data_IF_952979355798
#
_entry.id   IF_952979355798
#
_cell.length_a   1.000
_cell.length_b   1.000
_cell.length_c   1.000
_cell.angle_alpha   90.00
_cell.angle_beta   90.00
_cell.angle_gamma   90.00
#
_symmetry.space_group_name_H-M   'P 1'
#
loop_
_entity.id
_entity.type
_entity.pdbx_description
1 polymer ?
#
# COMPACT_ATOMS: atom_id res chain seq x y z
N UNK A 1 -18.34 -7.25 -22.76
CA UNK A 1 -17.23 -6.49 -22.13
C UNK A 1 -16.29 -6.30 -23.47
N UNK A 2 -15.99 -4.80 -23.71
CA UNK A 2 -15.14 -4.60 -24.76
C UNK A 2 -13.51 -4.53 -24.10
N UNK A 3 -12.67 -5.36 -24.59
CA UNK A 3 -11.79 -5.36 -24.03
C UNK A 3 -11.13 -3.80 -24.04
N UNK A 4 -10.58 -3.93 -22.76
CA UNK A 4 -10.01 -2.24 -22.42
C UNK A 4 -8.83 -2.27 -23.64
N UNK A 5 -8.51 -1.38 -23.85
CA UNK A 5 -7.79 -1.08 -24.81
C UNK A 5 -6.36 -0.94 -23.81
N UNK A 6 -5.38 -2.00 -24.33
CA UNK A 6 -4.36 -2.10 -23.75
C UNK A 6 -3.56 -0.64 -23.88
N UNK A 7 -2.46 -0.10 -23.30
CA UNK A 7 -1.89 1.05 -23.36
C UNK A 7 -0.84 0.62 -24.07
N UNK A 8 -0.42 1.82 -25.40
CA UNK A 8 0.09 1.96 -26.29
C UNK A 8 1.48 1.03 -26.56
N UNK A 9 0.91 -0.24 -26.90
CA UNK A 9 2.15 -1.23 -26.95
C UNK A 9 3.31 -0.69 -28.19
N UNK A 10 4.41 -0.26 -27.80
CA UNK A 10 5.73 -0.18 -28.29
C UNK A 10 5.91 -0.28 -29.54
N UNK A 11 5.54 -0.74 -30.79
CA UNK A 11 5.07 -1.54 -31.65
C UNK A 11 5.81 -2.26 -32.45
N UNK A 12 7.10 -2.36 -31.43
CA UNK A 12 8.17 -3.66 -31.58
C UNK A 12 8.98 -4.15 -30.20
N UNK A 13 7.30 -3.91 -29.37
CA UNK A 13 7.93 -4.80 -27.78
C UNK A 13 7.73 -6.03 -28.03
N UNK A 14 9.12 -7.25 -28.29
CA UNK A 14 9.00 -8.60 -28.32
C UNK A 14 8.35 -10.03 -27.43
N UNK A 15 8.25 -9.09 -26.16
CA UNK A 15 7.40 -9.80 -25.26
C UNK A 15 5.98 -9.39 -25.24
N UNK A 16 5.09 -10.44 -25.03
CA UNK A 16 4.09 -10.32 -25.14
C UNK A 16 3.41 -9.69 -23.62
N UNK A 17 2.34 -8.88 -23.37
CA UNK A 17 2.26 -8.29 -22.39
C UNK A 17 1.38 -9.79 -21.35
N UNK A 18 1.63 -9.94 -20.06
CA UNK A 18 0.38 -10.96 -19.29
C UNK A 18 -0.55 -10.56 -19.25
N UNK A 19 -1.24 -12.02 -20.31
CA UNK A 19 -2.95 -11.34 -20.09
C UNK A 19 -3.18 -13.01 -19.54
N UNK A 20 -4.50 -12.31 -19.11
CA UNK A 20 -5.04 -13.51 -18.04
C UNK A 20 -6.78 -13.31 -17.44
N UNK A 21 -7.16 -14.22 -17.47
CA UNK A 21 -8.78 -14.21 -16.86
C UNK A 21 -8.64 -13.92 -15.97
N UNK A 22 -9.61 -12.97 -15.13
CA UNK A 22 -9.84 -12.60 -13.61
C UNK A 22 -11.11 -12.88 -13.20
N UNK A 23 -11.16 -14.37 -12.27
CA UNK A 23 -12.16 -14.76 -11.27
C UNK A 23 -12.30 -14.45 -10.31
N UNK A 24 -12.93 -13.12 -10.20
CA UNK A 24 -13.75 -12.23 -9.54
C UNK A 24 -13.57 -13.12 -8.33
N UNK A 25 -14.03 -14.65 -7.97
CA UNK A 25 -13.95 -15.09 -6.80
C UNK A 25 -12.99 -14.93 -5.75
N UNK A 26 -11.63 -15.35 -6.88
CA UNK A 26 -10.58 -15.23 -6.31
C UNK A 26 -9.48 -13.97 -6.37
N UNK A 27 -10.57 -13.41 -6.50
CA UNK A 27 -9.53 -11.86 -6.35
C UNK A 27 -10.21 -11.22 -4.44
N UNK A 28 -8.44 -10.29 -4.52
CA UNK A 28 -8.54 -9.82 -3.01
C UNK A 28 -8.33 -7.96 -3.80
N UNK A 29 -8.84 -7.25 -2.76
CA UNK A 29 -8.11 -5.85 -3.14
C UNK A 29 -7.27 -5.78 -2.21
N UNK A 30 -5.97 -5.20 -2.37
CA UNK A 30 -4.63 -4.79 -1.38
C UNK A 30 -4.73 -3.60 -1.17
N UNK A 31 -5.49 -2.84 -0.01
CA UNK A 31 -4.89 -1.37 0.01
C UNK A 31 -3.65 -1.20 1.32
N UNK A 32 -2.32 -0.79 0.18
CA UNK A 32 -0.86 -0.72 0.85
C UNK A 32 -0.93 0.86 1.38
N UNK A 33 -0.54 0.56 3.09
CA UNK A 33 -0.30 1.84 3.74
C UNK A 33 -0.87 2.90 3.76
N UNK A 34 -2.13 3.16 3.53
CA UNK A 34 -3.08 4.70 3.71
C UNK A 34 -2.90 4.89 4.92
N UNK A 35 -2.04 5.55 5.65
CA UNK A 35 -1.88 5.32 7.46
C UNK A 35 -1.72 7.02 7.48
N UNK A 36 -1.68 7.20 8.40
CA UNK A 36 -1.76 8.83 9.10
C UNK A 36 -0.28 9.76 9.17
N UNK A 37 0.49 8.44 9.18
CA UNK A 37 1.88 8.83 8.57
C UNK A 37 2.42 9.46 7.41
N UNK A 38 1.79 8.88 6.38
CA UNK A 38 1.59 8.93 5.07
C UNK A 38 0.84 10.50 4.59
N UNK A 39 -0.60 9.89 5.04
CA UNK A 39 -1.40 10.32 4.47
C UNK A 39 -2.23 12.20 5.22
N UNK A 40 -1.95 12.31 6.29
CA UNK A 40 -2.95 13.35 7.38
C UNK A 40 -1.51 14.68 7.48
N UNK A 41 -2.32 15.07 6.74
CA UNK A 41 -1.38 16.56 7.05
C UNK A 41 -0.71 17.09 8.19
N UNK A 42 -1.41 16.65 9.32
CA UNK A 42 -0.67 16.69 10.85
C UNK A 42 0.38 16.00 11.12
N UNK A 43 0.68 15.51 11.18
CA UNK A 43 1.41 14.21 11.44
C UNK A 43 2.36 13.59 10.37
N UNK A 44 3.93 13.34 10.14
CA UNK A 44 4.34 12.33 9.86
C UNK A 44 4.98 12.65 8.46
N UNK A 45 4.76 11.83 7.26
CA UNK A 45 5.71 12.45 5.69
C UNK A 45 5.02 13.33 5.62
N UNK A 46 3.21 13.54 5.41
CA UNK A 46 3.26 14.41 4.73
C UNK A 46 2.99 16.29 5.38
N UNK A 47 3.15 15.57 6.67
CA UNK A 47 3.08 17.65 7.22
C UNK A 47 4.58 17.89 6.63
N UNK A 48 5.48 16.68 7.31
CA UNK A 48 7.31 17.11 6.95
C UNK A 48 7.44 17.64 5.91
N UNK A 49 6.40 17.33 4.22
CA UNK A 49 6.82 17.68 3.30
C UNK A 49 6.36 18.99 3.07
N UNK A 50 5.06 19.19 3.61
CA UNK A 50 4.40 20.40 3.61
C UNK A 50 5.76 21.78 4.34
N UNK A 51 5.87 21.15 5.38
CA UNK A 51 6.74 22.37 6.15
C UNK A 51 8.19 22.18 5.75
N UNK A 52 8.53 21.14 4.90
CA UNK A 52 10.34 21.19 4.76
C UNK A 52 10.76 20.95 3.11
N UNK A 53 9.75 20.73 2.76
CA UNK A 53 9.39 20.17 0.72
C UNK A 53 8.49 20.59 0.46
N UNK A 54 7.90 22.09 -0.03
CA UNK A 54 7.11 22.44 -0.01
C UNK A 54 6.99 22.10 -2.22
N UNK A 55 7.48 21.96 -2.18
CA UNK A 55 8.23 21.58 -4.34
C UNK A 55 7.36 20.20 -4.28
N UNK A 56 7.78 19.54 -3.13
CA UNK A 56 6.94 18.02 -3.03
C UNK A 56 5.59 17.91 -2.33
N UNK A 57 5.07 18.76 -1.95
CA UNK A 57 4.26 18.35 -1.04
C UNK A 57 2.74 19.23 -2.35
N UNK A 58 3.53 20.05 -3.15
CA UNK A 58 2.33 20.63 -4.18
C UNK A 58 1.96 19.34 -5.00
N UNK A 59 2.74 18.40 -5.06
CA UNK A 59 2.41 17.39 -6.13
C UNK A 59 1.79 16.29 -5.22
N UNK A 60 2.52 15.80 -4.33
CA UNK A 60 2.20 14.53 -2.96
C UNK A 60 0.79 14.76 -2.68
N UNK A 61 0.25 16.01 -1.86
CA UNK A 61 -0.76 15.98 -1.44
C UNK A 61 -1.74 15.88 -2.23
N UNK A 62 -1.85 17.00 -3.54
CA UNK A 62 -3.22 16.61 -4.59
C UNK A 62 -3.29 15.59 -4.96
N UNK A 63 -2.12 14.29 -5.58
CA UNK A 63 -1.93 13.36 -5.65
C UNK A 63 -3.10 12.68 -4.94
N UNK A 64 -2.71 12.62 -3.60
CA UNK A 64 -3.42 11.93 -2.83
C UNK A 64 -4.75 12.20 -2.44
N UNK A 65 -4.83 13.18 -2.28
CA UNK A 65 -6.37 13.88 -1.91
C UNK A 65 -7.60 13.84 -2.99
N UNK A 66 -7.35 13.87 -4.29
CA UNK A 66 -8.17 14.24 -5.39
C UNK A 66 -8.03 13.08 -6.37
N UNK A 67 -7.01 12.10 -6.15
CA UNK A 67 -6.62 10.99 -7.13
C UNK A 67 -6.85 10.05 -6.40
N UNK A 68 -6.08 9.38 -5.87
CA UNK A 68 -5.57 8.23 -5.28
C UNK A 68 -6.55 7.62 -4.19
N UNK A 69 -6.86 8.45 -3.34
CA UNK A 69 -7.69 7.94 -2.28
C UNK A 69 -9.28 8.21 -3.05
N UNK A 70 -9.53 9.16 -3.69
CA UNK A 70 -10.95 9.08 -4.11
C UNK A 70 -11.23 7.45 -4.81
N UNK A 71 -9.82 7.02 -5.92
CA UNK A 71 -10.19 5.81 -6.65
C UNK A 71 -9.98 4.44 -5.55
N UNK A 72 -8.84 4.99 -4.66
CA UNK A 72 -9.36 3.38 -3.74
C UNK A 72 -10.05 3.50 -3.07
N UNK A 73 -11.29 4.39 -2.81
CA UNK A 73 -12.55 4.11 -1.86
C UNK A 73 -13.49 3.59 -3.15
N UNK A 74 -12.92 3.98 -4.37
CA UNK A 74 -14.58 3.54 -4.80
C UNK A 74 -14.26 2.05 -5.42
N UNK A 75 -12.66 1.52 -5.86
CA UNK A 75 -12.18 -0.15 -5.53
C UNK A 75 -13.01 -0.43 -4.10
N UNK A 76 -12.68 0.12 -2.80
CA UNK A 76 -13.06 -0.42 -1.94
C UNK A 76 -15.01 -1.00 -1.74
N UNK A 77 -15.51 0.02 -2.53
CA UNK A 77 -16.90 0.16 -1.97
C UNK A 77 -17.36 -1.13 -2.95
N UNK A 78 -17.33 -0.94 -4.20
CA UNK A 78 -16.70 -2.43 -5.37
C UNK A 78 -16.73 -3.50 -4.41
N UNK A 79 -15.67 -3.54 -4.25
CA UNK A 79 -15.38 -5.12 -3.78
C UNK A 79 -16.24 -5.61 -2.28
N UNK A 80 -16.07 -4.49 -1.82
CA UNK A 80 -16.95 -4.26 -0.40
C UNK A 80 -18.45 -4.69 -1.08
N UNK A 81 -19.36 -4.05 -1.94
CA UNK A 81 -20.74 -4.61 -2.72
C UNK A 81 -20.53 -5.47 -3.04
N UNK A 82 -19.70 -6.55 -3.86
CA UNK A 82 -19.34 -7.71 -4.16
C UNK A 82 -19.16 -9.01 -3.18
N UNK A 83 -18.87 -8.59 -1.86
CA UNK A 83 -18.70 -9.36 -0.45
C UNK A 83 -17.55 -9.93 -1.06
N UNK A 84 -16.12 -8.94 -1.44
CA UNK A 84 -15.04 -9.61 -2.24
C UNK A 84 -13.61 -9.03 -1.15
N UNK A 85 -12.77 -9.99 -0.61
CA UNK A 85 -11.82 -9.82 0.43
C UNK A 85 -11.33 -8.32 -0.14
N UNK A 86 -11.01 -8.30 1.41
CA UNK A 86 -9.96 -6.33 1.46
C UNK A 86 -8.78 -6.91 2.28
N UNK A 87 -7.72 -6.53 2.35
CA UNK A 87 -6.31 -6.69 3.02
C UNK A 87 -5.90 -5.39 3.10
N UNK A 88 -5.65 -4.76 4.25
CA UNK A 88 -4.83 -3.67 4.51
C UNK A 88 -3.85 -3.93 4.82
N UNK A 89 -2.95 -3.18 4.45
CA UNK A 89 -1.00 -3.34 5.09
C UNK A 89 -1.10 -1.94 5.78
N UNK A 90 -0.16 -2.04 7.07
CA UNK A 90 0.51 -0.90 7.82
C UNK A 90 1.96 -1.23 7.88
N UNK A 91 2.39 -0.48 7.39
CA UNK A 91 3.97 0.12 7.43
C UNK A 91 4.29 0.65 8.56
N UNK A 92 5.60 -0.01 9.59
CA UNK A 92 6.05 0.60 10.76
C UNK A 92 6.81 -0.36 11.48
N UNK A 93 7.43 0.21 12.85
CA UNK A 93 8.02 -0.74 13.32
C UNK A 93 6.67 -1.24 14.16
N UNK A 94 7.09 -2.66 14.33
CA UNK A 94 6.31 -3.93 15.20
C UNK A 94 6.37 -3.40 16.56
N UNK A 95 7.61 -3.25 17.32
CA UNK A 95 8.23 -3.19 18.43
C UNK A 95 8.18 -1.43 18.75
N UNK A 96 7.75 -0.99 19.98
CA UNK A 96 7.58 0.64 20.38
C UNK A 96 8.70 1.27 20.21
N UNK A 97 10.19 0.81 20.52
CA UNK A 97 11.27 1.04 19.86
C UNK A 97 11.78 1.04 18.63
N UNK A 98 11.29 0.65 18.01
CA UNK A 98 11.56 0.23 16.27
C UNK A 98 13.08 -0.28 16.74
N UNK A 99 13.42 -1.51 17.01
CA UNK A 99 14.52 -2.13 17.03
C UNK A 99 14.49 -3.77 15.97
N UNK A 100 13.17 -3.80 15.66
CA UNK A 100 12.66 -5.04 14.65
C UNK A 100 12.82 -4.37 13.04
N UNK A 101 13.02 -2.97 13.15
CA UNK A 101 13.41 -2.15 11.62
C UNK A 101 15.12 -2.57 11.10
N UNK A 102 15.19 -2.93 10.21
CA UNK A 102 16.38 -2.88 9.57
C UNK A 102 17.35 -1.39 10.01
N UNK A 103 18.84 -1.56 10.60
CA UNK A 103 19.72 -0.82 10.83
C UNK A 103 19.76 0.51 10.03
N UNK A 104 19.84 0.62 8.49
CA UNK A 104 19.27 1.44 8.01
C UNK A 104 18.23 2.29 8.10
N UNK A 105 16.92 1.92 8.88
CA UNK A 105 15.94 2.70 9.29
C UNK A 105 16.32 3.37 10.70
N UNK A 106 16.37 2.51 11.62
CA UNK A 106 16.85 2.86 12.65
C UNK A 106 17.79 3.78 12.33
N UNK A 107 18.86 3.71 12.42
CA UNK A 107 19.97 5.08 11.85
C UNK A 107 19.11 6.46 11.97
N UNK A 108 18.17 6.11 10.86
CA UNK A 108 17.86 7.53 10.10
C UNK A 108 16.30 7.31 10.81
N UNK A 109 16.13 6.88 11.98
CA UNK A 109 14.85 7.39 12.71
C UNK A 109 15.86 8.02 14.08
N UNK A 110 16.43 7.30 14.88
CA UNK A 110 17.33 8.01 15.73
C UNK A 110 18.05 9.42 15.61
N UNK A 111 18.21 9.71 14.03
CA UNK A 111 18.75 11.28 13.63
C UNK A 111 17.33 12.07 13.49
N UNK A 112 16.49 11.72 13.27
CA UNK A 112 15.03 12.65 13.25
C UNK A 112 14.60 12.86 14.30
N UNK A 113 14.58 12.00 15.75
CA UNK A 113 14.20 11.83 16.97
C UNK A 113 14.93 12.89 17.62
N UNK A 114 16.28 13.31 17.11
CA UNK A 114 16.82 13.96 17.97
C UNK A 114 16.02 15.56 18.27
N UNK A 115 15.34 15.88 16.84
CA UNK A 115 14.73 17.14 16.67
C UNK A 115 13.17 17.29 16.57
N UNK A 116 12.81 15.47 17.02
CA UNK A 116 10.87 15.55 17.06
C UNK A 116 10.82 14.89 17.91
N UNK A 117 9.69 14.98 19.07
CA UNK A 117 9.34 13.83 19.71
C UNK A 117 7.82 12.84 18.86
N UNK A 118 8.56 12.05 18.35
CA UNK A 118 7.55 11.17 17.53
C UNK A 118 7.63 9.91 17.54
N UNK A 119 6.57 8.94 17.57
CA UNK A 119 6.83 7.31 17.73
C UNK A 119 7.80 6.72 17.03
N UNK A 120 8.66 5.75 17.26
CA UNK A 120 10.05 5.45 16.50
C UNK A 120 8.93 4.76 15.55
N UNK A 121 9.94 5.13 14.05
CA UNK A 121 9.01 4.66 12.84
C UNK A 121 7.44 4.46 12.64
N UNK A 122 7.14 4.92 13.25
CA UNK A 122 5.50 4.89 13.29
C UNK A 122 5.04 3.55 14.00
N UNK A 123 5.70 3.20 15.06
CA UNK A 123 5.17 2.18 15.59
C UNK A 123 4.28 1.84 16.04
N UNK A 124 3.76 0.30 15.84
CA UNK A 124 2.25 -0.38 16.32
C UNK A 124 1.86 0.46 16.99
N UNK A 125 0.40 1.07 17.01
CA UNK A 125 -0.33 1.22 18.04
C UNK A 125 -0.07 2.78 18.36
N UNK A 126 0.58 3.24 17.61
CA UNK A 126 0.69 5.08 17.38
C UNK A 126 -0.55 5.20 16.23
N UNK A 127 -1.16 7.00 16.53
CA UNK A 127 -2.16 7.46 15.91
C UNK A 127 -1.01 7.02 14.15
N UNK A 128 0.38 7.65 13.89
CA UNK A 128 0.22 7.86 12.52
C UNK A 128 0.88 6.49 12.20
N UNK A 129 0.61 5.24 12.82
CA UNK A 129 0.20 3.58 12.59
C UNK A 129 -0.84 3.89 11.86
N UNK A 130 -2.30 4.18 12.37
CA UNK A 130 -3.66 3.86 11.71
C UNK A 130 -3.82 4.00 10.10
N UNK A 131 -4.59 3.13 9.74
CA UNK A 131 -5.27 3.32 8.36
C UNK A 131 -6.30 4.96 8.73
N UNK A 132 -5.60 5.85 7.40
CA UNK A 132 -6.89 6.79 7.73
C UNK A 132 -8.16 6.50 7.56
N UNK A 133 -9.11 7.83 8.70
CA UNK A 133 -10.87 7.16 8.55
C UNK A 133 -11.32 7.18 7.26
N UNK A 134 -10.93 7.64 6.28
CA UNK A 134 -11.62 8.31 5.24
C UNK A 134 -11.49 6.26 4.19
N UNK A 135 -10.46 5.54 4.84
CA UNK A 135 -10.30 3.84 4.26
C UNK A 135 -10.59 2.95 5.39
N UNK A 136 -10.98 3.14 6.39
CA UNK A 136 -11.61 2.19 7.66
C UNK A 136 -12.00 1.21 7.42
N UNK A 137 -11.12 0.06 7.77
CA UNK A 137 -11.48 -1.43 7.43
C UNK A 137 -12.82 -1.51 8.03
N UNK A 138 -13.45 -2.79 7.77
CA UNK A 138 -14.77 -3.12 8.03
C UNK A 138 -13.98 -4.19 8.84
N UNK A 139 -15.14 -4.31 9.62
CA UNK A 139 -15.01 -6.45 10.53
C UNK A 139 -14.85 -7.25 10.07
N UNK A 140 -13.76 -7.75 9.73
CA UNK A 140 -13.80 -9.13 9.14
C UNK A 140 -11.98 -9.04 8.17
N UNK A 141 -12.07 -7.35 7.66
CA UNK A 141 -10.92 -7.25 6.67
C UNK A 141 -9.64 -7.09 7.30
N UNK A 142 -9.16 -8.15 6.57
CA UNK A 142 -7.35 -8.82 7.04
C UNK A 142 -6.64 -7.46 7.30
N UNK A 143 -5.90 -7.39 7.75
CA UNK A 143 -5.06 -6.18 8.35
C UNK A 143 -3.34 -6.67 8.39
N UNK A 144 -2.68 -6.44 8.12
CA UNK A 144 -1.40 -7.29 8.39
C UNK A 144 -0.36 -6.19 8.30
N UNK A 145 0.44 -6.24 9.09
CA UNK A 145 1.37 -5.12 10.03
C UNK A 145 2.83 -5.82 9.60
N UNK A 146 4.09 -4.25 8.79
CA UNK A 146 5.00 -5.06 8.46
C UNK A 146 5.79 -4.55 8.93
N UNK A 147 6.90 -4.81 9.20
CA UNK A 147 8.38 -4.06 9.14
C UNK A 147 9.27 -3.76 7.67
N UNK A 148 8.86 -4.53 6.81
CA UNK A 148 9.68 -4.45 5.51
C UNK A 148 8.65 -3.86 4.49
N UNK A 149 9.07 -3.44 2.85
CA UNK A 149 8.45 -2.64 2.44
C UNK A 149 6.93 -3.89 1.77
N UNK A 150 8.08 -5.00 1.18
CA UNK A 150 6.70 -5.63 1.04
C UNK A 150 6.05 -6.94 2.11
N UNK A 151 4.92 -7.12 2.40
CA UNK A 151 3.96 -7.68 3.70
C UNK A 151 4.49 -9.20 3.16
N UNK A 152 5.04 -9.40 1.69
CA UNK A 152 5.30 -11.35 1.54
C UNK A 152 6.62 -11.06 2.19
N UNK A 153 7.63 -10.29 3.13
CA UNK A 153 8.69 -9.98 3.54
C UNK A 153 8.41 -10.29 4.89
N UNK A 154 8.43 -11.34 5.59
CA UNK A 154 8.26 -11.61 7.44
C UNK A 154 6.79 -11.11 8.04
N UNK A 155 6.26 -11.50 7.16
CA UNK A 155 4.36 -11.76 7.42
C UNK A 155 3.53 -13.26 6.93
N UNK A 156 2.43 -13.50 7.62
CA UNK A 156 2.09 -14.47 6.93
C UNK A 156 0.86 -14.41 5.82
N UNK A 157 1.05 -13.56 4.98
CA UNK A 157 -0.04 -12.85 4.01
C UNK A 157 -0.17 -13.88 2.42
N UNK A 158 1.38 -14.47 2.30
CA UNK A 158 1.01 -15.24 1.42
C UNK A 158 0.31 -16.91 1.49
N UNK A 159 0.69 -17.41 3.00
CA UNK A 159 -0.16 -18.21 3.59
C UNK A 159 -1.51 -18.28 3.23
N UNK A 160 -2.05 -16.96 3.83
CA UNK A 160 -3.27 -16.37 4.22
C UNK A 160 -4.20 -16.53 3.14
N UNK A 161 -2.91 -15.50 2.14
CA UNK A 161 -3.94 -15.36 0.78
C UNK A 161 -4.38 -16.95 0.00
N UNK A 162 -3.75 -18.00 -0.23
CA UNK A 162 -3.53 -19.26 -0.49
C UNK A 162 -4.78 -19.76 0.19
N UNK A 163 -4.63 -19.80 1.67
CA UNK A 163 -5.33 -20.55 2.48
C UNK A 163 -6.93 -20.10 2.21
N UNK A 164 -7.00 -18.83 1.86
CA UNK A 164 -8.71 -18.13 1.33
C UNK A 164 -8.86 -18.21 -0.45
N UNK A 165 -7.89 -19.16 -0.92
CA UNK A 165 -7.99 -19.66 -2.06
C UNK A 165 -7.87 -18.22 -3.36
N UNK A 166 -7.00 -17.56 -2.72
CA UNK A 166 -6.89 -16.23 -3.40
C UNK A 166 -5.36 -16.30 -4.48
N UNK A 167 -6.04 -16.09 -6.00
CA UNK A 167 -4.56 -15.90 -6.51
C UNK A 167 -4.83 -14.83 -7.49
N UNK A 168 -5.42 -13.86 -7.59
CA UNK A 168 -5.38 -12.49 -8.16
C UNK A 168 -5.30 -11.63 -7.00
N UNK A 169 -4.70 -9.97 -7.04
CA UNK A 169 -3.95 -9.06 -6.27
C UNK A 169 -4.25 -7.93 -7.40
N UNK A 170 -5.68 -7.08 -6.61
CA UNK A 170 -5.96 -5.55 -7.22
C UNK A 170 -4.90 -4.86 -6.61
N UNK A 171 -4.16 -4.09 -6.71
CA UNK A 171 -2.69 -2.85 -5.99
C UNK A 171 -3.54 -2.05 -6.04
N UNK A 172 -3.76 -1.18 -4.46
CA UNK A 172 -4.26 -0.04 -4.66
C UNK A 172 -2.76 0.78 -3.06
N UNK A 173 -2.84 1.90 -3.03
CA UNK A 173 -2.01 2.36 -1.74
C UNK A 173 -0.85 3.11 -2.50
N UNK A 174 0.13 3.42 -1.47
CA UNK A 174 1.53 4.17 -1.05
C UNK A 174 2.48 3.61 -0.76
N UNK A 175 3.56 3.94 -1.46
CA UNK A 175 3.86 4.67 -2.13
C UNK A 175 4.79 3.70 -3.39
N UNK A 176 4.11 4.32 -4.48
CA UNK A 176 4.52 3.70 -5.74
C UNK A 176 5.49 2.79 -6.09
N UNK A 177 6.60 3.65 -5.97
CA UNK A 177 8.35 3.54 -6.40
C UNK A 177 8.97 2.46 -4.80
N UNK A 178 8.07 2.30 -3.95
CA UNK A 178 8.49 1.25 -2.21
C UNK A 178 7.31 0.30 -2.40
N UNK A 179 6.26 0.41 -1.51
CA UNK A 179 5.59 -0.57 -0.89
C UNK A 179 5.06 -1.53 -1.91
N UNK A 180 4.07 -0.12 -3.02
CA UNK A 180 3.35 -0.83 -4.02
C UNK A 180 4.15 -1.74 -5.26
N UNK A 181 5.27 -1.03 -5.39
CA UNK A 181 5.97 -1.88 -6.62
C UNK A 181 6.71 -3.05 -5.75
N UNK A 182 7.51 -3.30 -4.88
CA UNK A 182 8.15 -3.71 -3.93
C UNK A 182 6.47 -5.29 -4.20
N UNK A 183 5.38 -5.03 -3.14
CA UNK A 183 4.32 -5.92 -2.98
C UNK A 183 4.36 -6.67 -4.26
N UNK A 184 3.68 -5.87 -5.57
CA UNK A 184 3.42 -6.61 -6.77
C UNK A 184 4.55 -7.24 -7.03
N UNK A 185 5.89 -7.24 -7.31
CA UNK A 185 6.82 -7.80 -7.48
C UNK A 185 6.90 -9.34 -6.83
N UNK A 186 7.00 -9.01 -5.93
CA UNK A 186 7.20 -10.31 -5.03
C UNK A 186 5.31 -10.97 -5.29
N UNK A 187 4.14 -10.15 -5.03
CA UNK A 187 3.23 -11.41 -5.52
C UNK A 187 3.31 -12.00 -6.90
N UNK A 188 4.01 -11.51 -7.52
CA UNK A 188 4.02 -11.80 -9.34
C UNK A 188 5.20 -13.17 -9.43
N UNK A 189 6.15 -13.28 -8.62
CA UNK A 189 6.92 -13.98 -8.34
C UNK A 189 6.63 -15.01 -7.59
N UNK A 190 5.71 -15.26 -6.71
CA UNK A 190 4.93 -16.28 -6.51
C UNK A 190 3.85 -16.38 -7.08
N UNK A 191 3.35 -16.50 -8.39
CA UNK A 191 2.68 -17.05 -8.74
C UNK A 191 1.09 -15.94 -9.23
N UNK A 192 1.07 -15.10 -8.25
CA UNK A 192 -0.44 -14.67 -8.13
C UNK A 192 -0.44 -13.28 -9.36
N UNK A 193 -1.81 -12.72 -9.99
CA UNK A 193 -1.86 -12.39 -10.83
C UNK A 193 -1.91 -10.79 -10.45
N UNK A 194 -1.22 -9.82 -10.75
CA UNK A 194 -1.59 -8.75 -9.94
C UNK A 194 -1.93 -7.92 -10.99
N UNK A 195 -2.68 -7.17 -10.54
CA UNK A 195 -3.27 -5.46 -11.28
C UNK A 195 -3.18 -4.48 -10.29
N UNK A 196 -2.26 -3.84 -10.75
CA UNK A 196 -1.58 -2.42 -10.31
C UNK A 196 -2.87 -1.41 -10.47
N UNK A 197 -3.31 -0.67 -10.33
CA UNK A 197 -4.32 0.60 -10.56
C UNK A 197 -3.60 1.50 -10.68
N UNK A 198 -3.15 2.29 -11.31
CA UNK A 198 -2.46 3.03 -12.39
C UNK A 198 -2.84 4.53 -11.50
N UNK A 199 -4.24 4.91 -11.60
CA UNK A 199 -4.59 5.95 -10.66
C UNK A 199 -5.61 5.93 -9.12
N UNK A 200 -4.53 4.55 -8.61
CA UNK A 200 -4.87 4.67 -7.23
C UNK A 200 -3.75 4.16 -6.48
N UNK A 201 -2.24 4.43 -6.90
CA UNK A 201 -1.40 4.59 -6.35
C UNK A 201 -0.21 5.66 -6.58
#
# INVERSE_FOLDING_TARGET
>A
MNAIDSPQTLPDWPIPWPAFEIDWKRAALIVIDYQNYSSNSEVGLAKMFIEKYPRIAEYYIPRITDVTLPNTRRLLDAFNAAEREVIYTRHGALLPDGRDMILRRQRRDADARQTTDRPHMWSRGSFEHQIIDQLTPRSGDLIIDKNASSPFNGSAIDQLLRNMGIDTLVVTGMATDMCVETTSRDAADRGYNVIVVEDAV
#
